data_IF_920680775027
#
_entry.id   IF_920680775027
#
_cell.length_a   1.000
_cell.length_b   1.000
_cell.length_c   1.000
_cell.angle_alpha   90.00
_cell.angle_beta   90.00
_cell.angle_gamma   90.00
#
_symmetry.space_group_name_H-M   'P 1'
#
loop_
_entity.id
_entity.type
_entity.pdbx_description
1 polymer ?
#
# COMPACT_ATOMS: atom_id res chain seq x y z
N UNK A 1 -45.75 -65.09 70.90
CA UNK A 1 -44.60 -63.89 70.30
C UNK A 1 -44.00 -62.93 71.63
N UNK A 2 -43.06 -62.85 72.51
CA UNK A 2 -42.72 -62.36 73.65
C UNK A 2 -43.08 -60.56 73.32
N UNK A 3 -43.23 -60.10 74.25
CA UNK A 3 -42.87 -58.65 74.19
C UNK A 3 -41.68 -57.95 73.66
N UNK A 4 -41.02 -58.68 74.59
CA UNK A 4 -39.97 -58.13 73.55
C UNK A 4 -39.04 -58.11 71.92
N UNK A 5 -39.67 -59.45 71.96
CA UNK A 5 -39.73 -59.68 70.11
C UNK A 5 -40.49 -58.32 69.87
N UNK A 6 -41.18 -58.00 70.06
CA UNK A 6 -41.96 -57.08 69.07
C UNK A 6 -41.43 -55.44 68.87
N UNK A 7 -40.98 -54.98 70.26
CA UNK A 7 -39.77 -54.27 70.54
C UNK A 7 -38.81 -54.17 69.45
N UNK A 8 -38.18 -55.11 69.52
CA UNK A 8 -37.13 -55.43 68.49
C UNK A 8 -37.32 -55.82 66.94
N UNK A 9 -38.41 -56.21 66.94
CA UNK A 9 -39.40 -56.01 65.51
C UNK A 9 -39.48 -54.51 65.22
N UNK A 10 -40.36 -53.65 66.03
CA UNK A 10 -40.49 -51.99 65.64
C UNK A 10 -39.13 -51.57 65.34
N UNK A 11 -37.83 -51.70 66.49
CA UNK A 11 -36.87 -51.08 66.08
C UNK A 11 -36.49 -51.03 64.71
N UNK A 12 -36.47 -52.37 64.52
CA UNK A 12 -35.48 -52.81 63.34
C UNK A 12 -36.00 -52.36 61.96
N UNK A 13 -37.60 -52.52 62.03
CA UNK A 13 -38.42 -51.86 60.99
C UNK A 13 -37.85 -49.94 61.31
N UNK A 14 -38.05 -49.52 62.17
CA UNK A 14 -37.91 -47.95 62.09
C UNK A 14 -36.40 -47.37 61.56
N UNK A 15 -35.68 -48.10 62.08
CA UNK A 15 -34.34 -48.21 61.59
C UNK A 15 -33.73 -48.70 59.91
N UNK A 16 -34.71 -49.55 59.10
CA UNK A 16 -34.44 -50.10 57.91
C UNK A 16 -35.48 -48.37 57.26
N UNK A 17 -36.60 -47.82 57.76
CA UNK A 17 -37.18 -46.83 57.21
C UNK A 17 -36.51 -45.72 57.66
N UNK A 18 -35.67 -45.44 58.29
CA UNK A 18 -34.36 -44.29 57.96
C UNK A 18 -33.64 -43.90 57.28
N UNK A 19 -33.35 -45.55 57.27
CA UNK A 19 -32.21 -45.76 56.29
C UNK A 19 -32.65 -46.03 54.95
N UNK A 20 -33.94 -46.34 54.47
CA UNK A 20 -34.20 -46.04 53.11
C UNK A 20 -34.86 -44.32 52.91
N UNK A 21 -35.23 -44.03 54.18
CA UNK A 21 -35.23 -42.18 53.67
C UNK A 21 -34.17 -41.47 53.21
N UNK A 22 -32.86 -42.04 53.93
CA UNK A 22 -31.40 -41.57 53.80
C UNK A 22 -31.22 -41.98 52.44
N UNK A 23 -31.11 -43.11 52.06
CA UNK A 23 -30.82 -43.48 50.58
C UNK A 23 -31.75 -42.65 49.70
N UNK A 24 -32.47 -42.51 49.63
CA UNK A 24 -34.08 -41.90 49.30
C UNK A 24 -33.41 -40.40 48.81
N UNK A 25 -32.92 -39.59 50.10
CA UNK A 25 -32.81 -38.35 50.13
C UNK A 25 -31.15 -38.46 49.24
N UNK A 26 -30.22 -39.15 49.72
CA UNK A 26 -28.69 -39.49 49.13
C UNK A 26 -28.95 -39.17 47.46
N UNK A 27 -29.90 -40.26 47.05
CA UNK A 27 -30.16 -40.32 45.57
C UNK A 27 -30.46 -39.21 44.90
N UNK A 28 -31.39 -38.30 45.47
CA UNK A 28 -32.22 -36.84 44.87
C UNK A 28 -31.11 -35.68 45.06
N UNK A 29 -30.04 -36.05 46.06
CA UNK A 29 -29.21 -34.71 46.10
C UNK A 29 -28.34 -34.95 45.21
N UNK A 30 -27.53 -36.67 44.49
CA UNK A 30 -27.07 -36.74 43.74
C UNK A 30 -27.37 -36.37 42.42
N UNK A 31 -28.71 -37.01 42.21
CA UNK A 31 -29.57 -36.36 40.97
C UNK A 31 -29.09 -35.22 40.43
N UNK A 32 -29.75 -34.08 41.47
CA UNK A 32 -29.31 -32.93 41.05
C UNK A 32 -28.03 -32.46 41.03
N UNK A 33 -27.05 -32.94 41.29
CA UNK A 33 -25.57 -32.19 41.32
C UNK A 33 -25.49 -32.90 40.00
N UNK A 34 -25.77 -34.24 39.05
CA UNK A 34 -25.33 -34.58 38.06
C UNK A 34 -26.48 -34.11 37.26
N UNK A 35 -27.65 -33.16 37.30
CA UNK A 35 -28.48 -32.36 36.10
C UNK A 35 -27.67 -30.84 36.54
N UNK A 36 -27.39 -30.35 37.46
CA UNK A 36 -26.59 -29.39 37.55
C UNK A 36 -25.49 -29.49 36.61
N UNK A 37 -24.48 -30.47 36.87
CA UNK A 37 -23.49 -30.05 36.19
C UNK A 37 -24.13 -30.46 34.58
N UNK A 38 -24.88 -31.10 34.44
CA UNK A 38 -24.84 -31.24 32.90
C UNK A 38 -25.67 -30.13 32.50
N UNK A 39 -26.11 -29.38 32.78
CA UNK A 39 -26.70 -27.96 32.63
C UNK A 39 -25.37 -26.94 32.39
N UNK A 40 -25.12 -26.71 33.38
CA UNK A 40 -23.43 -25.83 33.40
C UNK A 40 -22.55 -26.55 32.18
N UNK A 41 -22.42 -27.85 31.74
CA UNK A 41 -21.85 -28.31 30.49
C UNK A 41 -22.35 -27.71 29.09
N UNK A 42 -23.94 -27.84 29.09
CA UNK A 42 -24.53 -27.40 28.19
C UNK A 42 -24.20 -25.94 27.66
N UNK A 43 -24.36 -25.24 29.11
CA UNK A 43 -24.60 -23.83 29.07
C UNK A 43 -22.27 -23.31 28.65
N UNK A 44 -21.65 -24.36 29.05
CA UNK A 44 -20.14 -23.64 28.50
C UNK A 44 -19.65 -24.46 26.83
N UNK A 45 -20.71 -25.51 26.57
CA UNK A 45 -20.78 -25.68 25.14
C UNK A 45 -21.38 -24.69 24.27
N UNK A 46 -22.30 -24.17 24.65
CA UNK A 46 -23.12 -23.08 23.86
C UNK A 46 -22.24 -21.90 24.19
N UNK A 47 -21.75 -21.76 24.75
CA UNK A 47 -20.82 -19.99 24.96
C UNK A 47 -19.50 -20.55 23.67
N UNK A 48 -19.10 -21.41 23.89
CA UNK A 48 -17.56 -22.36 23.29
C UNK A 48 -18.38 -22.02 21.58
N UNK A 49 -19.33 -22.75 21.56
CA UNK A 49 -20.15 -22.19 19.88
C UNK A 49 -20.44 -21.37 19.41
N UNK A 50 -20.89 -20.17 20.05
CA UNK A 50 -20.86 -18.98 19.85
C UNK A 50 -19.55 -18.42 19.43
N UNK A 51 -18.64 -18.13 20.39
CA UNK A 51 -17.31 -17.69 20.60
C UNK A 51 -16.27 -18.06 19.36
N UNK A 52 -16.76 -19.67 19.14
CA UNK A 52 -16.28 -20.21 17.72
C UNK A 52 -16.65 -19.37 16.24
N UNK A 53 -17.94 -19.34 16.45
CA UNK A 53 -18.85 -18.68 15.06
C UNK A 53 -18.29 -17.00 14.86
N UNK A 54 -18.62 -16.35 15.82
CA UNK A 54 -17.80 -15.25 16.17
C UNK A 54 -16.49 -15.44 15.46
N UNK A 55 -15.64 -16.23 16.24
CA UNK A 55 -14.45 -16.03 15.44
C UNK A 55 -13.83 -16.25 14.28
N UNK A 56 -14.66 -17.44 13.75
CA UNK A 56 -14.79 -17.74 12.40
C UNK A 56 -15.11 -16.60 11.36
N UNK A 57 -16.42 -15.83 11.80
CA UNK A 57 -16.62 -14.93 11.12
C UNK A 57 -15.62 -13.52 10.74
N UNK A 58 -14.73 -12.96 11.84
CA UNK A 58 -13.65 -12.74 12.29
C UNK A 58 -12.40 -12.45 11.11
N UNK A 59 -12.50 -13.59 11.33
CA UNK A 59 -11.02 -14.57 10.35
C UNK A 59 -11.33 -14.18 8.89
N UNK A 60 -12.55 -14.50 8.56
CA UNK A 60 -12.89 -14.52 7.25
C UNK A 60 -13.04 -13.27 6.43
N UNK A 61 -14.13 -12.53 7.42
CA UNK A 61 -13.77 -11.18 7.12
C UNK A 61 -12.47 -10.15 6.75
N UNK A 62 -11.41 -10.61 8.37
CA UNK A 62 -10.44 -10.39 7.90
C UNK A 62 -9.42 -10.76 6.48
N UNK A 63 -9.70 -12.10 6.02
CA UNK A 63 -8.94 -12.59 5.14
C UNK A 63 -9.56 -11.89 3.74
N UNK A 64 -10.84 -12.07 3.58
CA UNK A 64 -11.33 -11.17 2.90
C UNK A 64 -10.51 -9.68 2.54
N UNK A 65 -11.06 -8.76 3.26
CA UNK A 65 -10.30 -7.37 3.58
C UNK A 65 -9.19 -7.32 2.74
N UNK A 66 -8.19 -8.36 3.60
CA UNK A 66 -6.91 -8.23 3.18
C UNK A 66 -6.36 -8.69 1.88
N UNK A 67 -7.26 -9.99 1.41
CA UNK A 67 -7.03 -10.18 0.29
C UNK A 67 -7.40 -8.67 -0.97
N UNK A 68 -8.63 -8.37 -0.72
CA UNK A 68 -9.10 -7.21 -1.46
C UNK A 68 -7.96 -6.05 -1.66
N UNK A 69 -7.50 -5.40 -0.34
CA UNK A 69 -6.28 -4.37 -0.43
C UNK A 69 -4.92 -5.30 -1.05
N UNK A 70 -4.76 -6.54 -1.03
CA UNK A 70 -3.88 -6.72 -1.73
C UNK A 70 -3.71 -6.75 -3.31
N UNK A 71 -4.70 -6.95 -3.64
CA UNK A 71 -5.41 -7.03 -5.24
C UNK A 71 -5.04 -5.76 -5.43
N UNK A 72 -5.97 -4.44 -5.02
CA UNK A 72 -6.11 -3.20 -5.10
C UNK A 72 -4.28 -2.67 -5.06
N UNK A 73 -3.29 -3.22 -4.03
CA UNK A 73 -1.63 -3.13 -4.28
C UNK A 73 -1.19 -3.40 -5.45
N UNK A 74 -1.60 -4.82 -5.67
CA UNK A 74 -0.98 -5.33 -7.43
C UNK A 74 -1.17 -4.18 -8.37
N UNK A 75 -2.76 -3.97 -8.73
CA UNK A 75 -3.36 -3.54 -9.63
C UNK A 75 -2.59 -1.96 -9.64
N UNK A 76 -2.04 -1.00 -8.37
CA UNK A 76 -2.08 0.49 -8.25
C UNK A 76 -0.43 0.04 -8.53
N UNK A 77 0.79 -0.74 -8.07
CA UNK A 77 1.95 -1.26 -9.00
C UNK A 77 2.47 -1.52 -10.24
N UNK A 78 1.17 -1.77 -10.96
CA UNK A 78 0.90 -2.19 -12.24
C UNK A 78 0.77 -0.93 -13.15
N UNK A 79 0.09 -0.21 -12.50
CA UNK A 79 -0.64 1.24 -13.05
C UNK A 79 0.60 1.78 -13.00
N UNK A 80 1.29 2.09 -11.81
CA UNK A 80 2.45 3.05 -11.94
C UNK A 80 3.67 2.21 -12.41
N UNK A 81 4.20 1.11 -12.90
CA UNK A 81 4.91 0.74 -13.87
C UNK A 81 4.74 0.87 -14.90
N UNK A 82 3.63 0.76 -15.78
CA UNK A 82 3.26 1.24 -16.98
C UNK A 82 3.67 2.97 -17.19
N UNK A 83 2.76 3.34 -16.12
CA UNK A 83 3.28 4.75 -16.32
C UNK A 83 4.94 5.08 -16.06
N UNK A 84 5.83 5.24 -15.51
CA UNK A 84 6.80 5.08 -14.75
C UNK A 84 7.62 4.67 -17.11
N UNK A 85 7.33 3.30 -17.39
CA UNK A 85 7.79 2.96 -18.72
C UNK A 85 7.69 3.90 -19.82
N UNK A 86 6.30 4.39 -19.75
CA UNK A 86 5.90 5.50 -20.74
C UNK A 86 7.15 6.55 -20.28
N UNK A 87 7.00 7.18 -19.46
CA UNK A 87 7.83 8.18 -19.21
C UNK A 87 9.42 8.14 -19.37
N UNK A 88 9.83 6.98 -19.13
CA UNK A 88 10.88 6.42 -19.71
C UNK A 88 11.49 6.26 -21.53
N UNK A 89 9.79 6.00 -21.91
CA UNK A 89 10.10 5.72 -23.74
C UNK A 89 9.59 7.23 -24.49
N UNK A 90 8.99 7.84 -23.05
CA UNK A 90 9.02 9.15 -23.81
C UNK A 90 10.50 9.97 -23.63
N UNK A 91 11.11 9.82 -22.42
CA UNK A 91 12.69 10.42 -22.44
C UNK A 91 13.65 9.69 -23.69
N UNK A 92 13.35 8.36 -23.77
CA UNK A 92 14.34 7.60 -25.23
C UNK A 92 13.82 8.52 -26.03
N UNK A 93 12.84 8.46 -26.50
CA UNK A 93 11.86 9.52 -27.77
C UNK A 93 12.63 10.59 -27.90
N UNK A 94 12.65 11.43 -27.18
CA UNK A 94 13.49 13.00 -26.81
C UNK A 94 14.86 13.16 -27.36
N UNK A 95 15.40 12.33 -27.00
CA UNK A 95 17.20 12.36 -27.42
C UNK A 95 17.20 11.31 -28.37
N UNK A 96 16.77 10.43 -29.09
CA UNK A 96 16.55 9.90 -30.45
C UNK A 96 15.94 10.83 -31.29
N UNK A 97 15.31 12.10 -31.13
CA UNK A 97 15.30 12.77 -32.29
C UNK A 97 15.90 13.53 -33.33
N UNK A 98 15.63 14.19 -34.85
CA UNK A 98 16.19 14.51 -35.55
C UNK A 98 17.13 15.45 -35.05
N UNK A 99 18.48 16.04 -35.24
CA UNK A 99 19.31 17.19 -34.55
C UNK A 99 18.08 18.20 -34.90
N UNK A 100 17.84 18.33 -36.13
CA UNK A 100 16.66 19.84 -36.10
C UNK A 100 15.21 19.92 -35.34
N UNK A 101 14.64 18.85 -35.19
CA UNK A 101 13.64 18.65 -34.20
C UNK A 101 13.72 18.53 -33.32
N UNK A 102 15.06 18.12 -32.55
CA UNK A 102 15.84 17.86 -31.09
C UNK A 102 15.71 19.64 -31.13
N UNK A 103 16.74 20.16 -31.73
CA UNK A 103 17.04 21.57 -31.29
C UNK A 103 16.05 22.58 -31.83
N UNK A 104 14.57 22.53 -32.52
CA UNK A 104 13.36 22.89 -32.04
C UNK A 104 12.78 23.07 -30.68
N UNK A 105 12.88 21.53 -30.10
CA UNK A 105 12.76 21.44 -29.05
C UNK A 105 13.14 22.48 -28.15
N UNK A 106 14.89 22.42 -28.38
CA UNK A 106 15.83 23.23 -27.65
C UNK A 106 15.23 24.57 -27.53
N UNK A 107 14.93 25.02 -28.73
CA UNK A 107 15.00 26.10 -28.83
C UNK A 107 13.51 27.30 -27.92
N UNK A 108 12.07 26.28 -28.08
CA UNK A 108 11.22 26.25 -27.25
C UNK A 108 11.67 26.52 -26.03
N UNK A 109 12.60 25.52 -25.17
CA UNK A 109 12.97 25.33 -23.75
C UNK A 109 13.73 26.63 -23.32
N UNK A 110 14.75 27.17 -23.96
CA UNK A 110 15.22 28.40 -24.03
C UNK A 110 14.51 29.74 -23.55
N UNK A 111 13.52 29.72 -24.85
CA UNK A 111 12.46 31.11 -24.60
C UNK A 111 12.27 30.94 -23.57
N UNK A 112 11.43 29.45 -22.83
CA UNK A 112 10.58 29.74 -21.39
C UNK A 112 11.75 29.80 -20.21
N UNK A 113 13.11 29.09 -20.49
CA UNK A 113 13.68 29.43 -19.14
C UNK A 113 14.74 30.59 -19.44
N UNK A 114 15.20 30.81 -20.32
CA UNK A 114 16.56 31.96 -20.25
C UNK A 114 16.07 33.00 -19.95
N UNK A 115 16.33 33.55 -18.91
CA UNK A 115 16.13 35.10 -18.42
C UNK A 115 16.89 36.18 -19.33
N UNK A 116 16.55 36.90 -19.41
CA UNK A 116 17.79 38.39 -19.86
C UNK A 116 19.01 38.83 -19.00
N UNK A 117 19.63 39.18 -19.22
CA UNK A 117 20.94 39.37 -18.84
C UNK A 117 22.28 39.23 -19.25
N UNK A 118 22.26 38.08 -19.93
CA UNK A 118 24.44 37.50 -20.51
C UNK A 118 24.40 36.73 -19.76
N UNK A 119 24.90 35.39 -20.12
CA UNK A 119 25.13 34.12 -19.79
C UNK A 119 25.59 33.02 -20.79
N UNK A 120 25.71 31.87 -20.11
CA UNK A 120 26.50 31.02 -21.31
C UNK A 120 25.26 29.27 -20.92
N UNK A 121 25.40 28.62 -22.23
CA UNK A 121 24.66 27.40 -22.12
C UNK A 121 25.55 26.76 -22.20
N UNK A 122 25.36 25.73 -21.30
CA UNK A 122 26.56 24.70 -21.13
C UNK A 122 25.68 23.30 -21.32
N UNK A 123 26.52 22.41 -22.61
CA UNK A 123 25.62 21.69 -23.66
C UNK A 123 26.29 20.01 -23.13
N UNK A 124 26.00 18.97 -23.37
CA UNK A 124 26.18 17.78 -23.19
C UNK A 124 27.53 18.01 -24.44
N UNK A 125 28.40 16.90 -24.10
CA UNK A 125 29.61 16.90 -25.24
C UNK A 125 28.83 16.23 -26.42
N UNK A 126 28.07 15.20 -26.64
CA UNK A 126 27.51 14.88 -27.78
C UNK A 126 26.35 16.24 -28.48
N UNK A 127 25.78 16.97 -27.86
CA UNK A 127 25.11 17.61 -28.32
C UNK A 127 26.00 19.18 -28.56
N UNK A 128 26.85 19.30 -28.45
CA UNK A 128 27.82 20.44 -28.68
C UNK A 128 28.23 20.30 -30.27
N UNK A 129 28.44 19.01 -30.48
CA UNK A 129 29.23 18.73 -31.80
C UNK A 129 28.10 19.16 -33.14
N UNK A 130 26.18 18.98 -32.64
CA UNK A 130 25.65 19.11 -33.53
C UNK A 130 24.85 20.10 -33.36
N UNK A 131 24.61 21.24 -32.71
CA UNK A 131 24.48 21.94 -32.26
C UNK A 131 24.26 23.39 -33.72
N UNK A 132 22.43 23.22 -33.89
CA UNK A 132 21.96 24.04 -35.22
C UNK A 132 22.23 25.76 -34.87
N UNK A 133 22.07 26.07 -36.48
CA UNK A 133 22.24 27.77 -36.50
C UNK A 133 21.21 28.30 -35.87
N UNK A 134 19.72 27.72 -35.75
CA UNK A 134 18.40 28.23 -35.37
C UNK A 134 18.51 28.47 -33.81
N UNK A 135 19.10 27.31 -33.28
CA UNK A 135 19.51 27.35 -31.34
C UNK A 135 20.68 28.39 -31.35
N UNK A 136 21.42 28.36 -32.32
CA UNK A 136 22.69 29.67 -31.71
C UNK A 136 22.49 30.76 -32.17
N UNK A 137 21.07 31.13 -33.19
CA UNK A 137 20.94 32.38 -33.26
C UNK A 137 19.57 33.00 -31.98
N UNK A 138 19.15 31.50 -31.18
CA UNK A 138 18.24 32.02 -30.67
C UNK A 138 18.86 32.32 -29.31
N UNK A 139 20.04 31.29 -29.23
CA UNK A 139 20.66 31.71 -27.72
C UNK A 139 21.07 32.98 -27.90
N UNK A 140 21.88 33.90 -29.25
CA UNK A 140 22.36 35.36 -29.04
C UNK A 140 21.48 36.35 -29.32
N UNK A 141 19.55 35.98 -29.35
CA UNK A 141 19.20 37.06 -29.14
C UNK A 141 18.84 37.01 -27.79
N UNK A 142 19.02 36.07 -26.88
CA UNK A 142 18.86 36.45 -25.56
C UNK A 142 19.76 36.60 -25.12
N UNK A 143 21.12 36.86 -25.64
CA UNK A 143 22.67 37.66 -25.19
C UNK A 143 23.09 36.25 -24.09
N UNK A 144 22.90 35.00 -25.00
CA UNK A 144 23.31 33.96 -24.04
C UNK A 144 24.34 33.63 -25.36
N UNK A 145 25.78 32.85 -24.34
CA UNK A 145 27.23 31.95 -25.27
C UNK A 145 27.04 31.06 -25.16
N UNK A 146 27.19 29.65 -25.86
CA UNK A 146 27.35 28.47 -25.85
C UNK A 146 28.88 28.32 -25.32
N UNK A 147 28.74 27.60 -24.21
CA UNK A 147 30.02 27.47 -23.26
C UNK A 147 30.76 26.48 -24.45
N UNK A 148 32.30 26.93 -24.17
CA UNK A 148 33.12 25.94 -24.36
C UNK A 148 33.34 24.55 -23.45
N UNK A 149 32.73 24.62 -22.16
CA UNK A 149 32.53 23.97 -21.03
C UNK A 149 31.82 22.69 -21.77
N UNK A 150 31.57 21.73 -21.34
CA UNK A 150 30.38 20.58 -21.62
C UNK A 150 29.75 20.09 -20.23
N UNK A 151 28.70 19.51 -19.94
CA UNK A 151 28.25 19.00 -18.76
C UNK A 151 28.14 17.53 -18.87
N UNK A 152 28.25 16.71 -17.92
CA UNK A 152 27.73 15.46 -18.13
C UNK A 152 26.46 15.16 -17.64
N UNK A 153 24.90 15.67 -18.83
CA UNK A 153 23.80 15.62 -18.88
C UNK A 153 23.50 15.03 -19.93
N UNK A 154 22.28 13.99 -20.44
CA UNK A 154 21.29 13.42 -20.83
C UNK A 154 20.86 14.18 -22.23
N UNK A 155 20.97 15.43 -22.26
CA UNK A 155 20.40 16.28 -23.13
C UNK A 155 19.76 17.41 -22.41
N UNK A 156 19.51 18.39 -23.48
CA UNK A 156 19.12 19.54 -23.13
C UNK A 156 20.36 20.36 -22.84
N UNK A 157 20.11 21.21 -21.74
CA UNK A 157 21.20 22.22 -21.56
C UNK A 157 20.98 23.01 -20.16
N UNK A 158 22.36 23.11 -19.57
CA UNK A 158 22.45 24.18 -18.21
C UNK A 158 22.73 25.78 -18.68
N UNK A 159 21.85 26.46 -17.90
CA UNK A 159 21.91 27.62 -18.29
C UNK A 159 23.07 28.16 -17.06
N UNK A 160 24.13 28.99 -17.50
CA UNK A 160 24.71 29.49 -16.30
C UNK A 160 24.57 31.57 -16.37
N UNK A 161 24.66 31.78 -15.06
CA UNK A 161 24.69 33.45 -14.92
C UNK A 161 25.38 33.59 -14.02
N UNK A 162 26.72 33.09 -14.03
CA UNK A 162 27.64 33.57 -13.14
C UNK A 162 27.75 32.52 -11.93
N UNK A 163 27.81 33.02 -10.66
CA UNK A 163 27.08 32.19 -9.46
C UNK A 163 26.19 31.59 -9.30
N UNK A 164 25.00 31.82 -10.78
CA UNK A 164 23.85 30.84 -10.66
C UNK A 164 23.88 29.99 -11.63
N UNK A 165 23.11 28.81 -11.67
CA UNK A 165 22.86 28.02 -12.59
C UNK A 165 21.41 27.02 -12.45
N UNK A 166 21.08 27.26 -13.83
CA UNK A 166 19.73 26.60 -14.00
C UNK A 166 19.75 25.25 -14.65
N UNK A 167 19.49 24.32 -14.25
CA UNK A 167 19.56 22.97 -15.25
C UNK A 167 18.16 22.68 -15.87
N UNK A 168 18.39 23.09 -17.19
CA UNK A 168 17.48 22.49 -18.10
C UNK A 168 17.51 21.50 -19.15
N UNK A 169 18.18 20.56 -18.40
CA UNK A 169 18.74 19.01 -18.91
C UNK A 169 17.34 18.47 -18.80
N UNK A 170 17.05 17.26 -19.84
CA UNK A 170 16.23 16.87 -20.01
C UNK A 170 15.65 15.65 -19.05
N UNK A 171 16.26 15.29 -18.38
CA UNK A 171 16.42 14.06 -16.95
C UNK A 171 16.09 15.33 -15.41
N UNK A 172 16.04 16.95 -15.36
CA UNK A 172 16.11 17.54 -14.42
C UNK A 172 14.54 17.94 -15.01
N UNK A 173 14.56 18.47 -16.13
CA UNK A 173 13.00 19.27 -16.31
C UNK A 173 11.65 17.72 -16.24
N UNK A 174 11.89 16.60 -16.39
CA UNK A 174 11.14 15.49 -16.34
C UNK A 174 11.15 15.38 -14.81
N UNK A 175 11.67 15.30 -14.11
CA UNK A 175 11.80 14.99 -12.52
C UNK A 175 10.98 16.47 -11.67
N UNK A 176 11.15 17.38 -12.39
CA UNK A 176 10.70 18.51 -12.01
C UNK A 176 9.29 18.75 -12.17
N UNK A 177 8.48 17.93 -13.40
CA UNK A 177 6.90 18.15 -13.82
C UNK A 177 6.68 16.63 -13.54
N UNK A 178 7.64 15.65 -13.10
CA UNK A 178 7.17 14.22 -12.57
C UNK A 178 5.74 13.84 -12.37
N UNK A 179 4.88 15.10 -11.58
CA UNK A 179 3.87 14.45 -11.10
C UNK A 179 2.61 14.87 -12.15
N UNK A 180 2.70 16.10 -12.40
CA UNK A 180 2.28 16.61 -13.61
C UNK A 180 2.03 15.48 -14.78
N UNK A 181 3.13 15.00 -15.29
CA UNK A 181 3.06 14.18 -16.34
C UNK A 181 2.88 13.04 -16.06
N UNK A 182 2.92 12.16 -14.71
CA UNK A 182 2.41 11.24 -14.22
C UNK A 182 0.50 11.06 -14.29
N UNK A 183 0.10 12.18 -14.25
CA UNK A 183 -1.34 12.65 -14.17
C UNK A 183 -1.75 12.78 -15.24
N UNK A 184 -1.35 13.11 -16.41
CA UNK A 184 -1.31 13.62 -17.72
C UNK A 184 -1.50 11.96 -18.09
N UNK A 185 -0.75 11.02 -18.20
CA UNK A 185 -0.52 9.87 -18.30
C UNK A 185 -1.58 8.76 -17.66
N UNK A 186 -1.51 9.03 -16.54
CA UNK A 186 -2.95 8.20 -15.96
C UNK A 186 -4.23 8.56 -16.45
N UNK A 187 -4.25 9.99 -16.22
CA UNK A 187 -5.57 10.10 -17.23
C UNK A 187 -5.85 9.71 -18.66
N UNK A 188 -5.00 9.68 -19.33
CA UNK A 188 -4.89 9.46 -20.66
C UNK A 188 -5.25 7.59 -20.65
N UNK A 189 -4.53 7.23 -19.80
CA UNK A 189 -4.33 5.35 -19.88
C UNK A 189 -6.03 4.99 -18.95
N UNK A 190 -6.52 5.55 -17.99
CA UNK A 190 -6.94 5.33 -16.97
C UNK A 190 -7.98 6.12 -16.55
N UNK A 191 -8.68 7.28 -17.20
CA UNK A 191 -9.24 8.16 -16.48
C UNK A 191 -10.68 7.81 -17.56
#
# INVERSE_FOLDING_TARGET
>A
MNGLDRILAEIARDAKTAADEKRTEAKAAAQRVVERARDEAKAVEAEAAERAELEYRRIVNRAHSTGEIAKKGVLLREKQRIIEGILTDAHVKLAGLSDQDYFAFMVRLLEKYATEGGGEILLSRRDKDRVTAEFKAAAEQKGLRISEETRDIDGGFVLSYGSIEENCSIGALMESERDRLHDVVKGFLFG
#
